data_IF_946030640436
#
_entry.id   IF_946030640436
#
_cell.length_a   1.000
_cell.length_b   1.000
_cell.length_c   1.000
_cell.angle_alpha   90.00
_cell.angle_beta   90.00
_cell.angle_gamma   90.00
#
_symmetry.space_group_name_H-M   'P 1'
#
loop_
_entity.id
_entity.type
_entity.pdbx_description
1 polymer ?
#
# COMPACT_ATOMS: atom_id res chain seq x y z
N UNK A 1 -16.00 30.78 15.15
CA UNK A 1 -17.37 30.05 14.74
C UNK A 1 -16.32 28.49 14.40
N UNK A 2 -16.57 27.85 15.38
CA UNK A 2 -16.05 26.27 15.39
C UNK A 2 -16.00 25.34 14.43
N UNK A 3 -15.34 25.08 13.48
CA UNK A 3 -15.61 24.63 12.10
C UNK A 3 -16.26 23.09 12.33
N UNK A 4 -17.59 22.88 11.52
CA UNK A 4 -18.63 21.75 11.58
C UNK A 4 -18.06 20.34 10.80
N UNK A 5 -16.43 20.55 10.78
CA UNK A 5 -15.81 19.24 9.80
C UNK A 5 -14.64 19.05 10.70
N UNK A 6 -14.12 17.65 10.83
CA UNK A 6 -13.15 16.87 10.82
C UNK A 6 -12.83 15.58 10.25
N UNK A 7 -11.43 15.23 9.94
CA UNK A 7 -10.96 13.86 8.91
C UNK A 7 -11.83 12.78 10.20
N UNK A 8 -12.48 11.96 10.24
CA UNK A 8 -12.60 10.57 11.12
C UNK A 8 -11.68 9.42 11.23
N UNK A 9 -11.15 9.03 10.07
CA UNK A 9 -9.91 7.95 9.89
C UNK A 9 -9.56 8.67 8.21
N UNK A 10 -8.24 7.14 8.07
CA UNK A 10 -7.91 7.56 6.82
C UNK A 10 -8.61 5.87 6.24
N UNK A 11 -9.75 6.27 5.29
CA UNK A 11 -10.38 5.28 4.41
C UNK A 11 -9.54 4.39 3.68
N UNK A 12 -8.89 4.62 2.62
CA UNK A 12 -8.37 3.63 1.85
C UNK A 12 -7.61 4.50 0.92
N UNK A 13 -6.16 3.96 0.40
CA UNK A 13 -5.59 4.38 -0.57
C UNK A 13 -5.70 3.68 -1.72
N UNK A 14 -6.12 4.74 -3.11
CA UNK A 14 -6.20 4.12 -4.47
C UNK A 14 -4.34 3.80 -5.29
N UNK A 15 -4.50 2.49 -5.73
CA UNK A 15 -3.24 2.12 -6.17
C UNK A 15 -4.27 1.77 -7.40
N UNK A 16 -3.17 2.34 -8.40
CA UNK A 16 -3.39 2.09 -9.86
C UNK A 16 -2.22 1.37 -10.89
N UNK A 17 -3.33 0.49 -11.42
CA UNK A 17 -2.66 -1.19 -11.72
C UNK A 17 -3.03 -1.16 -13.23
N UNK A 18 -1.60 -1.35 -13.75
CA UNK A 18 -2.01 -2.02 -15.11
C UNK A 18 -2.71 -3.40 -15.47
N UNK A 19 -2.99 -4.42 -14.51
CA UNK A 19 -3.71 -5.80 -14.47
C UNK A 19 -4.00 -6.07 -13.42
N UNK A 20 -5.62 -5.90 -13.25
CA UNK A 20 -5.97 -5.96 -11.71
C UNK A 20 -5.93 -7.30 -11.16
N UNK A 21 -5.54 -8.63 -12.23
CA UNK A 21 -5.90 -10.14 -11.67
C UNK A 21 -3.94 -9.89 -11.34
N UNK A 22 -3.28 -9.85 -11.61
CA UNK A 22 -1.92 -9.95 -11.33
C UNK A 22 -1.94 -8.93 -10.11
N UNK A 23 -2.27 -8.06 -9.79
CA UNK A 23 -2.10 -6.60 -8.70
C UNK A 23 -2.63 -7.69 -7.15
N UNK A 24 -4.01 -7.97 -7.84
CA UNK A 24 -4.67 -8.86 -6.85
C UNK A 24 -4.71 -9.89 -6.14
N UNK A 25 -3.40 -10.54 -6.99
CA UNK A 25 -2.92 -12.14 -6.76
C UNK A 25 -1.64 -11.42 -5.87
N UNK A 26 -0.56 -10.64 -6.21
CA UNK A 26 0.31 -10.32 -5.48
C UNK A 26 -0.58 -9.52 -4.00
N UNK A 27 -0.85 -8.77 -3.93
CA UNK A 27 -1.81 -8.02 -2.26
C UNK A 27 -2.44 -9.79 -1.44
N UNK A 28 -2.79 -10.28 -2.17
CA UNK A 28 -3.35 -11.63 -1.44
C UNK A 28 -1.79 -12.17 -0.64
N UNK A 29 -1.04 -12.57 -1.22
CA UNK A 29 0.47 -12.89 -1.08
C UNK A 29 0.81 -12.52 0.48
N UNK A 30 0.79 -10.98 0.60
CA UNK A 30 1.10 -9.92 1.53
C UNK A 30 -0.24 -10.14 2.93
N UNK A 31 -0.94 -10.76 2.64
CA UNK A 31 -2.59 -11.53 3.62
C UNK A 31 -3.62 -10.14 3.32
N UNK A 32 -3.72 -9.46 2.22
CA UNK A 32 -4.64 -9.10 1.99
C UNK A 32 -6.17 -9.83 1.60
N UNK A 33 -7.38 -9.29 1.64
CA UNK A 33 -8.60 -9.98 1.51
C UNK A 33 -9.15 -9.30 0.65
N UNK A 34 -10.23 -9.67 -0.50
CA UNK A 34 -10.73 -9.11 -1.60
C UNK A 34 -12.17 -8.49 -0.39
N UNK A 35 -12.31 -7.55 -0.32
CA UNK A 35 -13.71 -7.28 0.52
C UNK A 35 -15.00 -6.72 -0.73
N UNK A 36 -14.43 -6.01 -1.87
CA UNK A 36 -15.51 -6.08 -2.55
C UNK A 36 -14.99 -5.94 -3.78
N UNK A 37 -15.49 -6.66 -4.98
CA UNK A 37 -15.03 -7.15 -6.69
C UNK A 37 -15.89 -6.69 -7.37
N UNK A 38 -15.23 -5.17 -7.67
CA UNK A 38 -16.40 -3.92 -9.16
C UNK A 38 -15.40 -4.47 -10.18
N UNK A 39 -14.80 -5.56 -10.64
CA UNK A 39 -14.16 -5.45 -11.89
C UNK A 39 -15.48 -5.58 -13.04
N UNK A 40 -16.49 -6.03 -13.09
CA UNK A 40 -17.43 -6.24 -13.86
C UNK A 40 -18.52 -4.67 -13.78
N UNK A 41 -18.16 -4.41 -12.69
CA UNK A 41 -19.54 -2.89 -12.46
C UNK A 41 -18.83 -2.13 -13.28
N UNK A 42 -20.02 -1.21 -14.02
CA UNK A 42 -19.75 -0.06 -14.69
C UNK A 42 -19.99 0.84 -14.31
N UNK A 43 -19.20 1.66 -14.24
CA UNK A 43 -19.11 3.15 -13.46
C UNK A 43 -20.13 4.01 -13.62
N UNK A 44 -20.92 4.78 -13.10
CA UNK A 44 -21.50 5.56 -13.39
C UNK A 44 -20.96 6.69 -13.23
N UNK A 45 -21.62 7.98 -14.42
CA UNK A 45 -21.43 9.18 -15.27
C UNK A 45 -20.20 10.17 -14.18
N UNK A 46 -21.14 10.03 -12.71
CA UNK A 46 -21.10 10.79 -11.64
C UNK A 46 -19.51 10.54 -11.31
N UNK A 47 -18.98 9.51 -11.30
CA UNK A 47 -17.49 9.00 -11.00
C UNK A 47 -16.38 9.99 -11.52
N UNK A 48 -16.80 10.51 -12.89
CA UNK A 48 -15.60 11.34 -13.31
C UNK A 48 -15.76 12.56 -13.09
N UNK A 49 -17.06 13.31 -12.49
CA UNK A 49 -17.38 14.92 -12.06
C UNK A 49 -16.96 14.73 -10.51
N UNK A 50 -16.52 13.28 -9.84
CA UNK A 50 -15.59 13.50 -8.56
C UNK A 50 -14.45 13.56 -8.80
N UNK A 51 -13.76 12.91 -9.80
CA UNK A 51 -12.25 12.82 -9.69
C UNK A 51 -11.75 14.31 -11.00
N UNK A 52 -12.98 15.21 -11.53
CA UNK A 52 -12.65 16.81 -12.32
C UNK A 52 -11.99 15.65 -13.54
N UNK A 53 -12.53 14.81 -13.99
CA UNK A 53 -12.16 13.99 -15.28
C UNK A 53 -13.56 14.72 -15.75
N UNK A 54 -12.87 14.35 -17.08
CA UNK A 54 -14.35 14.08 -18.60
C UNK A 54 -14.95 13.14 -18.89
N UNK A 55 -14.15 12.08 -18.45
CA UNK A 55 -14.36 10.45 -18.69
C UNK A 55 -14.09 9.71 -17.38
N UNK A 56 -14.60 9.04 -17.05
CA UNK A 56 -13.56 8.00 -15.96
C UNK A 56 -14.26 6.46 -16.01
N UNK A 57 -13.74 5.28 -16.81
CA UNK A 57 -14.36 3.95 -16.34
C UNK A 57 -13.26 3.65 -16.24
N UNK A 58 -13.26 2.22 -14.78
CA UNK A 58 -12.03 1.41 -14.75
C UNK A 58 -12.70 0.40 -13.90
N UNK A 59 -11.52 -0.86 -13.86
CA UNK A 59 -12.30 -1.89 -13.11
C UNK A 59 -11.60 -1.63 -11.59
N UNK A 60 -12.26 -2.13 -10.71
CA UNK A 60 -11.72 -2.12 -9.21
C UNK A 60 -11.99 -3.46 -8.36
N UNK A 61 -10.96 -3.57 -6.97
CA UNK A 61 -11.51 -4.61 -6.27
C UNK A 61 -10.76 -3.72 -5.18
N UNK A 62 -11.51 -3.55 -4.16
CA UNK A 62 -11.04 -2.99 -3.18
C UNK A 62 -10.74 -4.28 -1.74
N UNK A 63 -9.66 -3.94 -1.23
CA UNK A 63 -9.22 -5.07 -0.27
C UNK A 63 -8.96 -4.18 0.83
N UNK A 64 -8.72 -5.39 1.76
CA UNK A 64 -8.96 -5.24 3.28
C UNK A 64 -7.84 -6.43 3.94
N UNK A 65 -7.07 -5.47 4.84
CA UNK A 65 -5.74 -6.34 5.90
C UNK A 65 -6.69 -7.28 7.14
N UNK A 66 -7.66 -8.32 6.76
CA UNK A 66 -8.00 -9.17 8.42
C UNK A 66 -7.44 -8.92 9.30
N UNK A 67 -6.26 -9.05 9.69
CA UNK A 67 -4.60 -8.17 10.43
C UNK A 67 -5.30 -6.62 11.42
N UNK A 68 -6.05 -5.68 10.44
CA UNK A 68 -6.10 -4.73 10.84
C UNK A 68 -7.38 -4.35 10.35
N UNK A 69 -8.28 -4.59 11.14
CA UNK A 69 -10.06 -4.44 10.22
C UNK A 69 -10.58 -2.95 10.92
N UNK A 70 -10.02 -2.31 11.41
CA UNK A 70 -9.92 -0.63 11.32
C UNK A 70 -8.81 0.22 10.88
N UNK A 71 -7.80 -0.72 10.10
CA UNK A 71 -6.95 -0.14 9.05
C UNK A 71 -7.47 0.59 7.90
N UNK A 72 -6.63 1.62 6.85
CA UNK A 72 -7.33 1.30 6.22
C UNK A 72 -7.15 0.49 5.15
N UNK A 73 -7.83 0.46 3.86
CA UNK A 73 -8.27 -0.21 2.67
C UNK A 73 -7.32 -0.17 1.53
N UNK A 74 -7.16 -0.89 0.52
CA UNK A 74 -6.53 -0.37 -0.63
C UNK A 74 -7.47 -0.97 -1.95
N UNK A 75 -7.29 -0.03 -2.60
CA UNK A 75 -8.78 0.03 -3.70
C UNK A 75 -8.01 -0.29 -5.03
N UNK A 76 -7.77 -1.23 -5.76
CA UNK A 76 -6.84 -1.39 -6.87
C UNK A 76 -7.57 -1.09 -8.03
N UNK A 77 -6.84 -0.05 -9.23
CA UNK A 77 -7.81 0.40 -10.19
C UNK A 77 -7.11 0.30 -10.96
N UNK A 78 -7.75 -0.50 -12.20
CA UNK A 78 -7.37 -0.50 -13.46
C UNK A 78 -8.26 0.16 -14.71
N UNK A 79 -7.64 1.67 -15.02
CA UNK A 79 -7.87 2.25 -15.76
C UNK A 79 -8.44 1.99 -17.29
N UNK A 80 -9.60 1.89 -17.83
CA UNK A 80 -10.29 1.39 -19.19
C UNK A 80 -10.32 2.72 -19.86
N UNK A 81 -10.76 3.83 -19.26
CA UNK A 81 -10.88 4.95 -19.83
C UNK A 81 -10.71 6.27 -18.76
N UNK A 82 -9.78 7.04 -18.78
CA UNK A 82 -8.34 6.88 -20.36
C UNK A 82 -7.40 5.94 -19.83
N UNK A 83 -7.15 5.11 -20.83
CA UNK A 83 -5.84 4.39 -20.17
C UNK A 83 -4.86 4.52 -19.88
N UNK A 84 -5.05 4.30 -18.55
CA UNK A 84 -3.45 4.92 -17.57
C UNK A 84 -2.52 4.16 -18.56
N UNK A 85 -1.35 5.26 -18.38
CA UNK A 85 -0.06 5.40 -18.78
C UNK A 85 0.87 4.97 -17.49
N UNK A 86 1.10 3.79 -16.78
CA UNK A 86 1.94 3.18 -15.94
C UNK A 86 2.90 2.59 -15.71
N UNK A 87 4.04 3.67 -16.32
CA UNK A 87 5.58 2.95 -16.39
C UNK A 87 5.53 2.65 -14.89
N UNK A 88 6.43 1.31 -14.89
CA UNK A 88 7.00 0.96 -13.82
C UNK A 88 8.60 2.47 -13.29
N UNK A 89 8.19 3.32 -12.58
CA UNK A 89 9.00 3.86 -12.59
C UNK A 89 10.71 3.19 -11.86
N UNK A 90 11.58 3.39 -12.71
CA UNK A 90 13.33 2.80 -11.96
C UNK A 90 13.09 3.57 -10.89
N UNK A 91 13.56 2.60 -9.55
CA UNK A 91 14.11 2.85 -8.46
C UNK A 91 15.34 3.27 -8.31
N UNK A 92 16.26 3.32 -10.06
CA UNK A 92 17.58 3.85 -10.01
C UNK A 92 17.77 5.60 -10.69
N UNK A 93 18.86 5.79 -10.15
CA UNK A 93 19.22 7.21 -11.12
C UNK A 93 18.05 8.76 -10.41
N UNK A 94 17.63 8.83 -9.21
CA UNK A 94 16.97 10.30 -8.92
C UNK A 94 15.56 10.01 -9.12
N UNK A 95 15.07 8.77 -9.67
CA UNK A 95 13.57 8.87 -9.67
C UNK A 95 13.08 8.63 -8.29
N UNK A 96 12.07 9.39 -7.56
CA UNK A 96 11.70 9.37 -6.05
C UNK A 96 10.31 8.11 -6.21
N UNK A 97 10.30 7.15 -5.61
CA UNK A 97 9.57 5.69 -5.28
C UNK A 97 8.46 6.40 -4.81
N UNK A 98 7.20 5.49 -5.25
CA UNK A 98 5.81 5.64 -4.17
C UNK A 98 6.30 4.53 -2.83
N UNK A 99 6.11 4.69 -1.95
CA UNK A 99 6.43 3.82 -0.97
C UNK A 99 5.16 3.42 -0.38
N UNK A 100 4.45 2.37 -0.12
CA UNK A 100 3.61 2.15 0.54
C UNK A 100 4.04 1.58 1.98
N UNK A 101 4.23 1.37 3.11
CA UNK A 101 4.99 0.75 4.28
C UNK A 101 3.64 0.11 4.88
N UNK A 102 3.71 -1.11 5.28
CA UNK A 102 3.58 -1.89 6.26
C UNK A 102 4.54 -2.61 7.16
N UNK A 103 3.04 -2.46 8.34
CA UNK A 103 4.14 -3.16 9.73
C UNK A 103 3.78 -4.61 9.74
N UNK A 104 5.29 -4.98 9.71
CA UNK A 104 5.01 -6.88 9.55
C UNK A 104 5.95 -7.30 11.24
N UNK A 105 4.94 -8.40 10.99
CA UNK A 105 5.96 -9.07 12.69
C UNK A 105 6.33 -10.48 11.57
N UNK A 106 7.88 -10.56 12.06
CA UNK A 106 8.77 -11.66 11.63
C UNK A 106 9.30 -11.31 10.34
N UNK A 107 9.70 -10.20 10.14
CA UNK A 107 10.06 -9.49 8.58
C UNK A 107 10.88 -10.39 8.32
N UNK A 108 12.17 -11.02 8.95
CA UNK A 108 12.84 -12.31 8.15
C UNK A 108 12.16 -13.34 7.25
N UNK A 109 11.25 -13.66 7.98
CA UNK A 109 10.46 -14.79 7.81
C UNK A 109 9.67 -14.58 6.66
N UNK A 110 8.59 -13.20 6.57
CA UNK A 110 8.20 -12.55 5.59
C UNK A 110 8.98 -12.73 4.33
N UNK A 111 10.33 -11.96 4.56
CA UNK A 111 11.25 -11.81 2.97
C UNK A 111 11.47 -13.14 2.70
N UNK A 112 11.72 -14.50 3.47
CA UNK A 112 11.94 -15.90 3.08
C UNK A 112 10.73 -16.08 2.10
N UNK A 113 9.71 -16.27 2.58
CA UNK A 113 8.37 -16.88 2.11
C UNK A 113 8.00 -16.13 1.05
N UNK A 114 7.92 -14.82 0.80
CA UNK A 114 7.63 -13.77 -0.19
C UNK A 114 8.86 -14.30 -1.43
N UNK A 115 10.16 -14.60 -1.23
CA UNK A 115 11.07 -14.42 -2.30
C UNK A 115 11.03 -15.58 -2.40
N UNK A 116 10.54 -16.94 -1.83
CA UNK A 116 10.20 -18.22 -2.58
C UNK A 116 9.05 -18.46 -3.30
N UNK A 117 7.75 -17.44 -3.49
CA UNK A 117 7.26 -17.05 -3.72
C UNK A 117 7.18 -15.88 -5.32
N UNK A 118 8.37 -16.35 -5.34
CA UNK A 118 9.18 -15.00 -6.54
C UNK A 118 8.73 -13.57 -6.50
N UNK A 119 8.52 -12.79 -5.54
CA UNK A 119 8.42 -12.05 -5.07
C UNK A 119 9.50 -11.43 -5.16
N UNK A 120 9.65 -10.21 -5.75
CA UNK A 120 11.52 -9.14 -5.75
C UNK A 120 11.29 -8.17 -4.41
N UNK A 121 12.40 -8.63 -4.04
CA UNK A 121 13.37 -7.19 -3.15
C UNK A 121 13.67 -6.33 -3.62
N UNK A 122 14.26 -5.35 -3.36
CA UNK A 122 15.58 -4.07 -3.54
C UNK A 122 16.62 -4.89 -2.99
N UNK A 123 16.68 -5.36 -1.67
CA UNK A 123 17.96 -5.85 -0.72
C UNK A 123 17.39 -6.78 0.19
N UNK A 124 18.53 -7.27 1.07
CA UNK A 124 18.08 -8.11 1.85
C UNK A 124 17.24 -7.65 3.18
N UNK A 125 16.67 -8.07 3.99
CA UNK A 125 16.60 -7.36 5.16
C UNK A 125 17.19 -6.53 6.28
N UNK A 126 17.15 -4.92 6.07
CA UNK A 126 17.75 -4.21 6.47
C UNK A 126 18.32 -3.94 8.08
N UNK A 127 18.85 -4.17 9.32
CA UNK A 127 18.93 -4.03 10.57
C UNK A 127 19.23 -5.05 11.15
N UNK A 128 19.38 -5.44 12.37
CA UNK A 128 18.49 -4.36 13.22
C UNK A 128 19.00 -3.05 13.55
N UNK A 129 18.26 -1.82 14.29
CA UNK A 129 18.46 -0.41 14.40
C UNK A 129 17.83 -0.06 16.07
N UNK A 130 18.44 -0.59 17.10
CA UNK A 130 18.02 -0.32 18.21
C UNK A 130 17.56 0.68 18.62
N UNK A 131 19.17 2.09 18.42
CA UNK A 131 18.18 3.15 18.57
C UNK A 131 16.77 3.75 18.01
N UNK A 132 16.58 3.51 17.03
CA UNK A 132 14.89 3.97 16.65
C UNK A 132 13.97 2.50 16.90
N UNK A 133 14.03 1.39 17.29
CA UNK A 133 13.66 0.60 17.65
C UNK A 133 12.94 -0.39 16.91
N UNK A 134 13.51 -0.78 15.52
CA UNK A 134 13.33 -1.08 14.28
C UNK A 134 14.21 -2.75 14.60
N UNK A 135 13.76 -3.82 14.22
CA UNK A 135 14.02 -5.23 14.44
C UNK A 135 14.35 -5.38 12.82
N UNK A 136 14.42 -4.94 11.81
CA UNK A 136 14.35 -5.27 10.82
C UNK A 136 13.46 -4.22 9.38
N UNK A 137 14.27 -4.38 8.33
CA UNK A 137 12.69 -3.23 7.12
C UNK A 137 13.87 -4.16 5.97
N UNK A 138 12.50 -4.00 4.78
CA UNK A 138 12.72 -4.57 3.32
C UNK A 138 11.90 -3.86 2.82
N UNK A 139 12.34 -3.61 1.67
CA UNK A 139 11.25 -3.49 0.20
C UNK A 139 10.94 -4.21 -0.82
N UNK A 140 10.07 -4.96 -1.11
CA UNK A 140 9.69 -5.13 -2.61
C UNK A 140 9.03 -4.11 -3.81
N UNK A 141 8.98 -5.16 -4.34
CA UNK A 141 8.34 -4.17 -5.69
C UNK A 141 6.57 -4.91 -6.10
N UNK A 142 5.58 -4.34 -6.31
CA UNK A 142 4.63 -4.92 -6.61
C UNK A 142 4.63 -5.07 -7.85
N UNK A 143 3.21 -5.29 -8.68
CA UNK A 143 3.46 -5.70 -10.27
C UNK A 143 3.67 -4.59 -10.99
N UNK A 144 3.10 -2.94 -10.36
CA UNK A 144 3.12 -2.04 -10.84
C UNK A 144 4.80 -1.19 -10.23
N UNK A 145 5.27 -1.57 -10.49
CA UNK A 145 6.79 -0.89 -9.25
C UNK A 145 6.29 -0.22 -8.43
N UNK A 146 5.36 0.15 -7.60
CA UNK A 146 5.76 0.52 -6.49
C UNK A 146 6.49 -0.03 -5.34
N UNK A 147 7.01 0.77 -4.33
CA UNK A 147 7.77 0.03 -3.20
C UNK A 147 7.37 -0.35 -2.36
N UNK A 148 6.59 -1.35 -1.60
CA UNK A 148 5.73 -2.32 -0.61
C UNK A 148 6.99 -2.56 0.30
N UNK A 149 7.17 -1.50 1.44
CA UNK A 149 8.23 -1.42 2.98
C UNK A 149 7.25 -2.39 3.74
N UNK A 150 8.09 -3.79 4.28
CA UNK A 150 7.66 -4.37 4.84
C UNK A 150 8.74 -4.00 6.42
N UNK A 151 8.71 -3.32 7.90
CA UNK A 151 8.61 -2.73 8.43
C UNK A 151 8.11 -3.71 10.01
N UNK A 152 9.43 -4.41 10.80
CA UNK A 152 8.94 -4.96 12.02
C UNK A 152 9.78 -3.72 13.07
N UNK A 153 9.14 -3.38 14.25
CA UNK A 153 9.20 -2.72 15.25
C UNK A 153 9.63 -3.96 16.57
N UNK A 154 10.26 -2.75 17.33
CA UNK A 154 10.06 -3.65 18.63
C UNK A 154 8.96 -4.31 19.49
N UNK A 155 8.69 -5.55 20.35
CA UNK A 155 7.72 -5.77 20.84
C UNK A 155 6.76 -4.26 22.09
N UNK A 156 5.53 -4.05 21.59
CA UNK A 156 5.21 -2.93 22.31
C UNK A 156 4.94 -1.71 22.05
N UNK A 157 5.79 -1.46 20.63
CA UNK A 157 6.38 0.00 20.19
C UNK A 157 5.04 0.03 18.82
N UNK A 158 4.30 1.18 18.79
CA UNK A 158 3.51 1.53 17.74
C UNK A 158 4.27 1.91 16.90
N UNK A 159 4.87 3.02 16.92
CA UNK A 159 5.99 3.91 15.82
C UNK A 159 7.35 3.48 16.13
N UNK A 160 8.58 4.16 15.20
CA UNK A 160 9.70 4.01 15.46
C UNK A 160 9.88 5.16 16.92
N UNK A 161 11.05 4.94 17.90
CA UNK A 161 11.40 5.86 18.58
C UNK A 161 11.64 7.37 18.50
N UNK A 162 12.23 7.50 17.27
CA UNK A 162 12.23 8.64 16.53
C UNK A 162 10.64 9.66 16.38
N UNK A 163 9.56 8.79 15.97
CA UNK A 163 8.27 9.16 15.82
C UNK A 163 7.39 9.04 17.25
N UNK A 164 7.53 8.15 18.26
CA UNK A 164 7.20 8.10 19.39
C UNK A 164 7.28 10.00 20.26
N UNK A 165 8.66 9.78 20.54
CA UNK A 165 9.58 11.60 20.73
C UNK A 165 8.85 12.86 19.96
N UNK A 166 7.94 12.57 19.06
CA UNK A 166 7.49 13.48 17.92
C UNK A 166 6.00 13.62 18.81
N UNK A 167 5.04 12.47 19.36
CA UNK A 167 3.63 12.49 19.59
C UNK A 167 3.77 12.97 20.56
N UNK A 168 4.63 12.63 21.61
CA UNK A 168 5.22 12.91 23.32
C UNK A 168 4.67 14.25 23.25
N UNK A 169 5.43 15.43 22.16
CA UNK A 169 5.16 16.89 22.27
C UNK A 169 4.07 17.31 21.79
N UNK A 170 2.67 16.71 21.63
CA UNK A 170 1.48 17.28 21.17
C UNK A 170 0.62 17.05 22.20
#
# INVERSE_FOLDING_TARGET
MAENWHLEHFYHTVINVRDLDESVAFYKLLGFEVLNDRRHVEWPDFVAGIFGMKRAKGRGVLMVLPSDPDGPMIDLIEWVEPKAWLDAIPVADGAVPRIIAFRTKGVHAAHAALTAKGVRFTQKVFGPHPDLGIVGSCCCYDPNGNLIELIELNPGQRHSKANEALLDKS
#
